data_IF_469574999304
#
_entry.id   IF_469574999304
#
_cell.length_a   1.000
_cell.length_b   1.000
_cell.length_c   1.000
_cell.angle_alpha   90.00
_cell.angle_beta   90.00
_cell.angle_gamma   90.00
#
_symmetry.space_group_name_H-M   'P 1'
#
loop_
_entity.id
_entity.type
_entity.pdbx_description
1 polymer ?
#
# COMPACT_ATOMS: atom_id res chain seq x y z
N UNK A 1 10.47 34.77 38.46
CA UNK A 1 9.95 33.76 38.31
C UNK A 1 9.41 32.86 39.50
N UNK A 2 9.04 33.52 40.71
CA UNK A 2 9.21 33.64 42.24
C UNK A 2 8.34 32.06 42.92
N UNK A 3 9.78 31.77 43.41
CA UNK A 3 9.00 30.45 44.46
C UNK A 3 7.74 29.90 45.14
N UNK A 4 6.61 31.77 45.11
CA UNK A 4 5.63 31.30 45.08
C UNK A 4 4.55 30.53 44.58
N UNK A 5 4.93 29.91 42.87
CA UNK A 5 3.81 29.04 41.87
C UNK A 5 4.05 27.72 42.48
N UNK A 6 4.70 27.11 43.58
CA UNK A 6 4.74 26.21 43.78
C UNK A 6 4.59 25.61 45.49
N UNK A 7 3.93 26.66 45.69
CA UNK A 7 3.41 26.42 47.39
C UNK A 7 1.79 26.32 46.58
N UNK A 8 1.53 24.86 47.49
CA UNK A 8 -0.29 24.28 47.41
C UNK A 8 -1.39 25.88 47.19
N UNK A 9 -2.31 26.27 46.52
CA UNK A 9 -3.19 27.25 46.75
C UNK A 9 -3.68 27.43 48.29
N UNK A 10 -3.46 26.33 49.24
CA UNK A 10 -3.81 26.18 50.83
C UNK A 10 -2.92 27.13 51.32
N UNK A 11 -1.26 27.01 51.12
CA UNK A 11 -0.39 27.59 51.73
C UNK A 11 -0.49 29.35 51.18
N UNK A 12 -1.13 29.41 50.04
CA UNK A 12 -1.02 31.03 49.90
C UNK A 12 -1.98 31.18 50.98
N UNK A 13 -3.55 30.66 50.87
CA UNK A 13 -4.71 31.01 51.22
C UNK A 13 -4.32 30.82 52.69
N UNK A 14 -4.09 30.43 53.65
CA UNK A 14 -3.43 30.23 55.08
C UNK A 14 -2.65 31.71 55.54
N UNK A 15 -1.60 31.86 54.51
CA UNK A 15 -1.11 33.11 54.92
C UNK A 15 -1.15 34.38 54.95
N UNK A 16 -2.35 34.32 53.61
CA UNK A 16 -3.11 35.45 53.62
C UNK A 16 -4.13 35.48 55.33
N UNK A 17 -4.42 34.58 55.49
CA UNK A 17 -5.38 34.38 57.05
C UNK A 17 -4.28 34.43 58.19
N UNK A 18 -3.52 33.98 58.19
CA UNK A 18 -2.74 34.54 59.33
C UNK A 18 -2.12 35.54 59.22
N UNK A 19 -1.74 36.08 58.58
CA UNK A 19 -2.10 37.51 57.74
C UNK A 19 -2.76 38.55 58.46
N UNK A 20 -4.16 38.54 58.73
CA UNK A 20 -5.19 38.92 58.74
C UNK A 20 -5.12 38.71 60.10
N UNK A 21 -4.93 38.02 61.05
CA UNK A 21 -4.84 37.40 62.42
C UNK A 21 -4.12 37.83 63.28
N UNK A 22 -3.09 38.24 62.49
CA UNK A 22 -1.62 39.08 63.54
C UNK A 22 -2.06 40.37 63.15
N UNK A 23 -2.38 40.89 61.65
CA UNK A 23 -2.60 42.44 61.54
C UNK A 23 -4.22 43.04 62.69
N UNK A 24 -5.22 42.20 62.53
CA UNK A 24 -6.42 42.74 64.07
C UNK A 24 -5.59 42.23 65.02
N UNK A 25 -4.40 41.26 65.41
CA UNK A 25 -4.35 41.20 67.20
C UNK A 25 -3.03 42.55 67.40
N UNK A 26 -2.20 42.87 66.21
CA UNK A 26 -1.92 43.53 66.13
C UNK A 26 -2.89 45.11 66.76
N UNK A 27 -3.41 45.43 65.79
CA UNK A 27 -4.64 46.49 66.09
C UNK A 27 -4.93 46.86 67.51
N UNK A 28 -5.21 45.49 68.05
CA UNK A 28 -6.37 45.35 69.06
C UNK A 28 -5.24 45.37 70.39
N UNK A 29 -3.92 45.13 70.32
CA UNK A 29 -2.78 45.79 71.08
C UNK A 29 -2.30 47.17 71.16
N UNK A 30 -2.52 47.39 70.10
CA UNK A 30 -1.90 48.87 69.87
C UNK A 30 -3.05 49.94 70.43
N UNK A 31 -4.54 49.55 70.23
CA UNK A 31 -5.54 50.19 71.22
C UNK A 31 -5.85 49.73 72.46
N UNK A 32 -5.32 48.75 72.70
CA UNK A 32 -5.20 48.05 74.21
C UNK A 32 -4.33 49.20 75.46
N UNK A 33 -3.19 49.24 74.49
CA UNK A 33 -1.86 50.08 74.91
C UNK A 33 -1.94 51.33 75.00
N UNK A 34 -2.85 51.99 73.91
CA UNK A 34 -3.35 53.77 73.90
C UNK A 34 -4.49 53.87 74.72
N UNK A 35 -4.98 52.84 75.55
CA UNK A 35 -6.00 52.96 76.48
C UNK A 35 -5.73 53.05 77.91
N UNK A 36 -4.46 52.01 78.12
CA UNK A 36 -3.80 51.59 79.38
C UNK A 36 -2.63 53.16 79.59
N UNK A 37 -2.12 54.01 78.43
CA UNK A 37 -1.91 55.17 78.68
C UNK A 37 -3.23 56.28 79.42
N UNK A 38 -4.31 56.32 78.80
CA UNK A 38 -5.38 57.51 79.06
C UNK A 38 -6.26 56.98 80.02
N UNK A 39 -6.35 55.88 80.99
CA UNK A 39 -7.17 55.53 81.79
C UNK A 39 -6.37 55.18 83.46
N UNK A 40 -4.87 54.81 83.19
CA UNK A 40 -4.05 54.59 84.21
C UNK A 40 -4.14 53.10 84.78
N UNK A 41 -3.11 52.83 85.32
CA UNK A 41 -3.05 51.34 86.00
C UNK A 41 -4.06 50.84 86.69
N UNK A 42 -5.17 51.23 87.21
CA UNK A 42 -6.19 50.37 87.91
C UNK A 42 -6.91 49.53 87.14
N UNK A 43 -7.03 50.00 85.94
CA UNK A 43 -7.78 48.71 85.00
C UNK A 43 -7.29 48.05 83.93
N UNK A 44 -5.89 48.24 84.28
CA UNK A 44 -4.82 46.87 83.68
C UNK A 44 -5.78 45.43 83.87
N UNK A 45 -6.06 44.82 84.50
CA UNK A 45 -6.86 43.55 84.51
C UNK A 45 -7.63 43.27 84.10
N UNK A 46 -8.49 44.53 83.68
CA UNK A 46 -10.02 44.38 82.50
C UNK A 46 -9.81 44.25 81.46
N UNK A 47 -8.57 45.60 81.12
CA UNK A 47 -8.17 45.44 79.74
C UNK A 47 -7.57 44.33 79.59
N UNK A 48 -7.11 43.62 80.12
CA UNK A 48 -6.19 42.54 79.56
C UNK A 48 -7.37 41.63 79.36
N UNK A 49 -8.10 41.20 80.00
CA UNK A 49 -8.99 40.19 79.97
C UNK A 49 -9.76 40.23 79.07
N UNK A 50 -10.22 41.47 78.54
CA UNK A 50 -11.17 42.12 77.27
C UNK A 50 -10.62 41.94 76.00
N UNK A 51 -9.31 42.33 76.10
CA UNK A 51 -8.25 42.49 74.86
C UNK A 51 -7.99 40.65 74.51
N UNK A 52 -7.54 39.83 75.47
CA UNK A 52 -7.75 38.07 75.27
C UNK A 52 -8.38 37.71 74.87
N UNK A 53 -10.06 37.93 75.40
CA UNK A 53 -11.26 37.85 74.90
C UNK A 53 -11.57 38.49 73.74
N UNK A 54 -10.72 39.33 73.20
CA UNK A 54 -11.08 39.51 71.95
C UNK A 54 -10.37 39.05 71.00
N UNK A 55 -8.73 38.98 70.80
CA UNK A 55 -7.97 38.24 70.27
C UNK A 55 -8.25 37.12 69.63
N UNK A 56 -8.64 36.07 71.10
CA UNK A 56 -9.24 34.84 71.39
C UNK A 56 -10.38 34.22 70.01
N UNK A 57 -11.61 35.71 70.23
CA UNK A 57 -12.69 35.33 69.58
C UNK A 57 -12.44 35.75 67.81
N UNK A 58 -11.60 36.71 67.69
CA UNK A 58 -11.14 36.67 66.47
C UNK A 58 -10.10 36.17 65.58
N UNK A 59 -9.35 35.26 66.31
CA UNK A 59 -8.35 34.43 66.00
C UNK A 59 -9.57 32.68 65.49
N UNK A 60 -10.51 32.78 66.53
CA UNK A 60 -11.31 31.34 66.68
C UNK A 60 -12.16 31.57 65.28
N UNK A 61 -13.10 32.88 64.51
CA UNK A 61 -13.66 33.29 63.81
C UNK A 61 -13.00 32.90 62.95
N UNK A 62 -11.82 33.91 62.58
CA UNK A 62 -10.89 33.55 61.36
C UNK A 62 -10.10 32.58 61.12
N UNK A 63 -9.89 30.97 62.06
CA UNK A 63 -9.54 30.11 61.32
C UNK A 63 -10.71 28.77 61.81
N UNK A 64 -12.19 29.31 61.89
CA UNK A 64 -13.00 28.75 61.33
C UNK A 64 -13.27 28.84 60.02
N UNK A 65 -13.24 30.25 59.33
CA UNK A 65 -13.51 30.46 58.29
C UNK A 65 -12.43 30.00 57.41
N UNK A 66 -11.00 29.68 58.19
CA UNK A 66 -9.82 29.49 56.76
C UNK A 66 -10.40 27.81 56.83
N UNK A 67 -11.24 27.30 57.86
CA UNK A 67 -11.19 25.75 57.67
C UNK A 67 -12.57 25.27 56.98
N UNK A 68 -13.12 26.62 56.84
CA UNK A 68 -14.80 26.04 55.87
C UNK A 68 -14.60 26.30 54.20
N UNK A 69 -13.12 27.70 54.19
CA UNK A 69 -12.74 28.14 52.88
C UNK A 69 -12.01 26.67 52.28
N UNK A 70 -10.73 25.95 52.78
CA UNK A 70 -9.99 24.82 53.07
C UNK A 70 -10.50 23.58 52.12
N UNK A 71 -11.68 23.44 52.93
CA UNK A 71 -12.63 22.13 53.01
C UNK A 71 -12.90 22.46 51.71
N UNK A 72 -13.90 23.60 51.55
CA UNK A 72 -14.94 23.43 50.59
C UNK A 72 -14.74 24.00 49.23
N UNK A 73 -13.44 24.88 49.00
CA UNK A 73 -12.64 24.97 47.51
C UNK A 73 -11.34 24.98 47.31
N UNK A 74 -10.55 24.91 48.35
CA UNK A 74 -9.35 23.96 47.89
C UNK A 74 -9.07 22.04 47.88
N UNK A 75 -9.83 21.63 48.31
CA UNK A 75 -10.46 20.14 47.99
C UNK A 75 -10.73 19.56 47.13
N UNK A 76 -11.68 20.85 46.55
CA UNK A 76 -12.65 20.12 45.33
C UNK A 76 -11.91 20.52 44.08
N UNK A 77 -10.87 21.63 43.99
CA UNK A 77 -9.72 21.98 43.05
C UNK A 77 -9.05 20.89 42.90
N UNK A 78 -8.25 20.50 43.96
CA UNK A 78 -7.13 19.69 43.82
C UNK A 78 -7.69 18.12 42.80
N UNK A 79 -8.78 17.66 43.65
CA UNK A 79 -9.74 16.92 43.07
C UNK A 79 -10.13 16.57 41.46
N UNK A 80 -10.46 17.90 41.20
CA UNK A 80 -10.93 18.17 39.55
C UNK A 80 -9.01 18.13 38.44
N UNK A 81 -8.33 18.95 39.00
CA UNK A 81 -7.16 18.97 38.46
C UNK A 81 -6.71 17.52 38.61
N UNK A 82 -6.61 16.74 39.17
CA UNK A 82 -6.21 14.99 39.45
C UNK A 82 -7.03 14.53 38.41
N UNK A 83 -8.28 14.70 38.15
CA UNK A 83 -9.46 14.00 37.51
C UNK A 83 -9.26 14.79 35.86
N UNK A 84 -8.98 16.18 35.43
CA UNK A 84 -8.36 16.39 34.28
C UNK A 84 -6.94 15.91 33.43
N UNK A 85 -5.97 15.80 34.74
CA UNK A 85 -5.18 14.99 34.62
C UNK A 85 -5.28 13.49 33.79
N UNK A 86 -5.48 12.77 34.87
CA UNK A 86 -6.09 11.52 34.43
C UNK A 86 -6.84 11.33 32.98
N UNK A 87 -7.86 12.09 32.99
CA UNK A 87 -8.24 12.27 31.26
C UNK A 87 -7.61 12.73 30.68
N UNK A 88 -6.81 13.61 30.53
CA UNK A 88 -6.07 13.68 29.20
C UNK A 88 -4.82 12.96 29.03
N UNK A 89 -4.90 11.82 30.14
CA UNK A 89 -3.27 11.13 30.28
C UNK A 89 -4.12 9.31 30.33
N UNK A 90 -4.66 9.27 30.91
CA UNK A 90 -5.04 7.39 30.62
C UNK A 90 -6.77 7.65 30.14
N UNK A 91 -7.23 8.57 30.10
CA UNK A 91 -8.59 8.12 28.81
C UNK A 91 -9.68 7.49 29.48
N UNK A 92 -9.49 7.84 31.06
CA UNK A 92 -10.72 7.44 31.91
C UNK A 92 -12.16 8.12 31.99
N UNK A 93 -12.89 7.67 31.81
CA UNK A 93 -14.13 8.10 32.16
C UNK A 93 -14.68 8.52 33.68
N UNK A 94 -14.39 9.18 34.37
CA UNK A 94 -14.16 9.08 35.86
C UNK A 94 -16.31 10.43 35.94
N UNK A 95 -16.89 9.38 36.64
CA UNK A 95 -17.90 10.33 36.78
C UNK A 95 -17.46 11.47 37.99
N UNK A 96 -17.99 12.68 38.09
CA UNK A 96 -17.88 14.31 38.48
C UNK A 96 -19.23 13.48 39.52
N UNK A 97 -18.86 12.65 41.13
CA UNK A 97 -19.83 12.39 42.09
C UNK A 97 -20.59 13.84 42.04
N UNK A 98 -21.53 14.07 41.97
CA UNK A 98 -22.74 15.55 42.41
C UNK A 98 -21.76 16.32 43.74
N UNK A 99 -21.49 15.66 44.53
CA UNK A 99 -21.04 16.49 46.05
C UNK A 99 -20.02 17.59 45.77
N UNK A 100 -19.10 16.94 45.29
CA UNK A 100 -17.81 17.76 45.04
C UNK A 100 -17.99 19.26 44.25
N UNK A 101 -19.40 19.50 43.51
CA UNK A 101 -19.45 20.05 42.88
C UNK A 101 -20.50 21.46 43.44
N UNK A 102 -21.25 21.68 44.82
CA UNK A 102 -21.71 21.84 45.38
C UNK A 102 -21.20 23.63 45.13
N UNK A 103 -20.04 23.68 45.36
CA UNK A 103 -19.42 25.12 45.77
C UNK A 103 -18.94 25.33 44.67
N UNK A 104 -19.05 25.06 43.66
CA UNK A 104 -17.87 25.45 42.03
C UNK A 104 -19.14 25.12 40.83
N UNK A 105 -20.10 25.63 40.96
CA UNK A 105 -21.27 25.96 40.38
C UNK A 105 -21.18 25.60 39.14
N UNK A 106 -20.50 26.63 38.16
CA UNK A 106 -20.51 26.51 36.71
C UNK A 106 -19.43 25.87 36.42
N UNK A 107 -18.35 25.64 37.05
CA UNK A 107 -17.59 24.59 36.16
C UNK A 107 -17.31 23.29 36.28
N UNK A 108 -18.50 22.74 36.88
CA UNK A 108 -18.71 21.49 36.97
C UNK A 108 -19.46 21.08 35.43
N UNK A 109 -20.41 21.90 35.22
CA UNK A 109 -21.29 21.66 33.77
C UNK A 109 -20.29 22.26 32.63
N UNK A 110 -19.07 23.08 32.76
CA UNK A 110 -18.08 23.20 31.59
C UNK A 110 -17.36 22.26 31.32
N UNK A 111 -16.37 21.38 32.57
CA UNK A 111 -15.53 20.39 32.71
C UNK A 111 -16.14 19.25 31.94
N UNK A 112 -17.47 18.64 32.28
CA UNK A 112 -18.00 17.75 31.70
C UNK A 112 -18.45 17.80 30.14
N UNK A 113 -19.01 18.78 30.11
CA UNK A 113 -18.94 19.53 28.40
C UNK A 113 -17.55 19.27 27.64
N UNK A 114 -16.94 20.02 28.17
CA UNK A 114 -15.01 19.82 27.28
C UNK A 114 -15.25 18.10 27.68
N UNK A 115 -14.78 17.17 28.55
CA UNK A 115 -14.78 16.27 28.89
C UNK A 115 -15.05 14.87 28.06
N UNK A 116 -16.68 15.39 27.26
CA UNK A 116 -17.99 14.99 26.78
C UNK A 116 -17.69 14.73 25.33
N UNK A 117 -17.04 16.21 24.69
CA UNK A 117 -16.46 16.26 23.19
C UNK A 117 -15.07 15.98 23.13
N UNK A 118 -14.36 15.78 24.28
CA UNK A 118 -13.02 14.89 23.97
C UNK A 118 -12.95 13.41 24.04
N UNK A 119 -14.11 13.00 24.51
CA UNK A 119 -14.29 11.67 24.20
C UNK A 119 -14.78 11.26 22.95
N UNK A 120 -16.07 12.81 22.58
CA UNK A 120 -16.46 12.34 21.09
C UNK A 120 -15.76 12.44 20.01
N UNK A 121 -14.78 13.32 20.54
CA UNK A 121 -13.84 13.49 19.26
C UNK A 121 -12.31 12.36 19.01
N UNK A 122 -12.13 11.51 20.22
CA UNK A 122 -11.23 10.82 20.19
C UNK A 122 -12.10 9.49 19.89
N UNK A 123 -13.47 8.87 20.06
CA UNK A 123 -13.74 8.00 19.51
C UNK A 123 -13.88 8.11 18.12
N UNK A 124 -14.43 9.44 17.11
CA UNK A 124 -14.29 9.61 16.01
C UNK A 124 -12.95 9.10 15.33
N UNK A 125 -12.10 9.46 16.23
CA UNK A 125 -10.78 10.03 15.37
C UNK A 125 -10.13 7.90 15.65
N UNK A 126 -10.48 6.91 16.26
CA UNK A 126 -10.04 5.91 16.47
C UNK A 126 -10.96 5.14 15.24
N UNK A 127 -12.66 5.27 15.41
CA UNK A 127 -13.04 4.88 14.06
C UNK A 127 -12.99 5.39 12.60
N UNK A 128 -12.16 6.56 12.53
CA UNK A 128 -11.20 6.62 11.00
C UNK A 128 -10.37 5.92 11.09
N UNK A 129 -9.51 5.64 11.86
CA UNK A 129 -7.98 4.83 12.16
C UNK A 129 -8.71 3.55 11.88
N UNK A 130 -9.14 3.00 12.15
CA UNK A 130 -9.98 1.65 12.34
C UNK A 130 -10.32 1.91 11.21
N UNK A 131 -10.94 2.55 10.34
CA UNK A 131 -11.61 2.17 8.80
C UNK A 131 -10.46 2.53 8.01
N UNK A 132 -9.75 3.45 8.53
CA UNK A 132 -8.55 3.12 7.33
C UNK A 132 -7.23 2.43 7.36
N UNK A 133 -7.43 1.56 8.75
CA UNK A 133 -6.16 0.52 9.09
C UNK A 133 -7.56 -0.89 8.33
N UNK A 134 -8.33 -0.71 8.23
CA UNK A 134 -9.20 -2.18 7.23
C UNK A 134 -9.13 -1.86 5.98
N UNK A 135 -9.52 -0.68 5.80
CA UNK A 135 -9.05 -0.25 3.97
C UNK A 135 -8.01 -0.48 3.60
N UNK A 136 -6.44 -0.15 4.46
CA UNK A 136 -4.89 -0.55 4.12
C UNK A 136 -4.90 -1.85 4.24
N UNK A 137 -5.10 -2.68 4.88
CA UNK A 137 -5.57 -4.09 5.29
C UNK A 137 -6.06 -4.82 4.40
N UNK A 138 -7.33 -4.29 3.52
CA UNK A 138 -8.26 -5.30 2.49
C UNK A 138 -6.88 -4.73 0.99
N UNK A 139 -6.21 -3.61 0.97
CA UNK A 139 -5.54 -3.66 -0.26
C UNK A 139 -4.55 -4.27 -0.14
N UNK A 140 -3.78 -4.23 1.20
CA UNK A 140 -2.43 -5.49 1.22
C UNK A 140 -2.46 -6.48 1.15
N UNK A 141 -4.00 -7.42 1.54
CA UNK A 141 -4.56 -8.33 1.50
C UNK A 141 -4.73 -8.94 -0.01
N UNK A 142 -5.36 -7.67 -0.87
CA UNK A 142 -5.95 -7.95 -2.09
C UNK A 142 -4.58 -7.79 -2.87
N UNK A 143 -3.52 -7.11 -2.79
CA UNK A 143 -2.27 -7.00 -3.35
C UNK A 143 -1.63 -8.37 -3.23
N UNK A 144 -1.53 -8.88 -1.71
CA UNK A 144 -1.56 -10.13 -1.76
C UNK A 144 -1.86 -11.08 -2.01
N UNK A 145 -3.22 -11.30 -2.45
CA UNK A 145 -3.83 -12.07 -2.55
C UNK A 145 -3.85 -12.35 -4.22
N UNK A 146 -3.78 -11.52 -5.33
CA UNK A 146 -3.13 -11.02 -6.40
C UNK A 146 -1.77 -11.37 -7.09
N UNK A 147 -0.85 -11.19 -5.72
CA UNK A 147 0.93 -11.78 -5.92
C UNK A 147 0.56 -13.14 -5.65
N UNK A 148 -0.48 -13.66 -4.95
CA UNK A 148 -0.29 -15.25 -5.10
C UNK A 148 -1.34 -15.83 -5.58
N UNK A 149 -2.20 -15.09 -6.32
CA UNK A 149 -2.54 -15.48 -7.77
C UNK A 149 -1.72 -15.54 -8.99
N UNK A 150 -0.79 -14.74 -9.02
CA UNK A 150 0.87 -15.14 -9.63
C UNK A 150 1.21 -16.49 -9.37
N UNK A 151 0.59 -17.58 -9.95
CA UNK A 151 1.38 -18.58 -10.80
C UNK A 151 2.58 -18.53 -11.07
N UNK A 152 3.01 -17.35 -11.19
CA UNK A 152 4.82 -16.86 -11.88
C UNK A 152 5.67 -16.92 -10.58
N UNK A 153 6.71 -17.60 -10.29
CA UNK A 153 8.22 -17.31 -9.44
C UNK A 153 8.64 -15.79 -9.77
N UNK A 154 9.06 -14.99 -8.99
CA UNK A 154 9.85 -14.02 -8.93
C UNK A 154 10.89 -14.05 -8.10
N UNK A 155 12.40 -13.23 -8.64
CA UNK A 155 13.72 -13.35 -8.34
C UNK A 155 14.03 -11.57 -8.92
N UNK A 156 14.85 -11.42 -7.80
CA UNK A 156 15.64 -10.42 -7.92
C UNK A 156 17.16 -10.29 -7.81
N UNK A 157 18.06 -9.97 -8.92
CA UNK A 157 19.29 -9.83 -8.90
C UNK A 157 19.91 -9.01 -9.29
N UNK A 158 21.28 -8.89 -8.80
CA UNK A 158 22.37 -7.96 -9.04
C UNK A 158 23.12 -8.37 -10.33
N UNK A 159 23.77 -7.20 -10.78
CA UNK A 159 24.22 -7.34 -12.18
C UNK A 159 25.03 -8.19 -12.81
N UNK A 160 25.57 -8.49 -11.40
CA UNK A 160 26.91 -9.75 -10.72
C UNK A 160 25.85 -11.35 -11.08
N UNK A 161 24.75 -11.26 -11.20
CA UNK A 161 23.55 -12.30 -11.46
C UNK A 161 23.42 -13.07 -10.23
N UNK A 162 23.77 -11.99 -8.92
CA UNK A 162 23.37 -12.70 -7.86
C UNK A 162 21.65 -12.64 -7.14
N UNK A 163 21.20 -13.48 -6.72
CA UNK A 163 20.19 -13.12 -6.41
C UNK A 163 20.15 -12.83 -4.86
N UNK A 164 19.68 -11.48 -4.95
CA UNK A 164 18.77 -11.14 -3.68
C UNK A 164 17.67 -11.20 -3.11
N UNK A 165 16.83 -11.23 -3.69
CA UNK A 165 15.38 -11.88 -3.49
C UNK A 165 14.68 -12.39 -4.46
N UNK A 166 13.85 -13.11 -3.29
CA UNK A 166 13.03 -14.44 -4.25
C UNK A 166 11.75 -14.82 -3.45
N UNK A 167 10.24 -15.00 -4.38
CA UNK A 167 9.18 -15.51 -3.80
C UNK A 167 9.10 -16.86 -3.33
N UNK A 168 8.47 -17.38 -2.97
CA UNK A 168 8.39 -19.03 -2.21
C UNK A 168 7.85 -19.74 -3.61
N UNK A 169 6.86 -19.21 -4.23
CA UNK A 169 6.73 -19.99 -5.95
C UNK A 169 8.23 -19.88 -6.55
N UNK A 170 8.94 -18.92 -6.60
CA UNK A 170 10.04 -19.12 -7.34
C UNK A 170 10.58 -20.76 -6.92
N UNK A 171 10.95 -20.74 -6.00
CA UNK A 171 11.17 -22.49 -4.71
C UNK A 171 11.07 -23.33 -5.61
N UNK A 172 9.29 -23.27 -5.59
CA UNK A 172 8.26 -24.25 -5.97
C UNK A 172 8.92 -25.06 -7.33
N UNK A 173 8.83 -23.87 -8.32
CA UNK A 173 8.59 -23.92 -9.87
C UNK A 173 10.14 -24.49 -10.33
N UNK A 174 11.22 -23.57 -9.35
CA UNK A 174 12.35 -24.30 -9.47
C UNK A 174 13.03 -26.08 -8.97
N UNK A 175 12.47 -26.57 -8.48
CA UNK A 175 12.19 -27.61 -7.57
C UNK A 175 13.93 -28.36 -6.83
N UNK A 176 14.23 -26.90 -6.34
CA UNK A 176 15.46 -27.03 -5.35
C UNK A 176 15.28 -27.30 -4.43
N UNK A 177 15.60 -28.75 -3.90
CA UNK A 177 15.12 -29.25 -2.48
C UNK A 177 15.94 -28.73 -1.46
N UNK A 178 17.13 -27.64 -1.45
CA UNK A 178 18.15 -27.59 -1.10
C UNK A 178 18.81 -26.15 -1.39
N UNK A 179 18.93 -25.14 -0.34
CA UNK A 179 19.89 -23.86 -0.03
C UNK A 179 19.79 -23.31 -1.62
N UNK A 180 18.61 -22.95 -1.68
CA UNK A 180 19.20 -21.27 -2.54
C UNK A 180 19.17 -20.18 -1.80
N UNK A 181 20.55 -20.11 -1.50
CA UNK A 181 21.07 -18.77 -0.57
C UNK A 181 21.08 -17.75 -1.28
N UNK A 182 20.61 -16.81 -0.11
CA UNK A 182 20.74 -15.15 -0.31
C UNK A 182 21.93 -14.94 -1.47
N UNK A 183 22.51 -14.25 -2.73
CA UNK A 183 23.95 -14.35 -2.82
C UNK A 183 24.41 -15.24 -3.88
N UNK A 184 23.95 -16.69 -4.19
CA UNK A 184 24.42 -17.38 -5.90
C UNK A 184 24.25 -16.70 -6.32
N UNK A 185 24.55 -17.38 -7.85
CA UNK A 185 24.15 -16.79 -9.11
C UNK A 185 22.97 -17.89 -9.57
N UNK A 186 22.02 -16.85 -10.15
CA UNK A 186 21.08 -17.08 -10.76
C UNK A 186 21.56 -18.51 -12.00
N UNK A 187 22.48 -18.38 -12.59
CA UNK A 187 22.98 -19.49 -13.81
C UNK A 187 23.39 -21.15 -13.35
N UNK A 188 23.05 -21.01 -11.43
CA UNK A 188 23.45 -22.30 -11.25
C UNK A 188 22.16 -22.98 -10.90
N UNK A 189 20.99 -22.58 -11.59
CA UNK A 189 19.65 -23.11 -10.99
C UNK A 189 19.06 -23.22 -12.76
N UNK A 190 19.37 -22.11 -13.81
CA UNK A 190 18.95 -21.93 -14.47
C UNK A 190 19.43 -22.19 -15.90
N UNK A 191 19.24 -21.96 -16.72
CA UNK A 191 20.33 -22.16 -18.14
C UNK A 191 20.81 -20.79 -18.15
N UNK A 192 22.09 -20.74 -18.48
CA UNK A 192 22.96 -19.37 -18.88
C UNK A 192 22.26 -18.86 -19.80
N UNK A 193 22.40 -19.51 -20.79
CA UNK A 193 22.32 -19.12 -22.34
C UNK A 193 21.22 -17.78 -22.55
N UNK A 194 19.94 -18.07 -22.66
CA UNK A 194 18.84 -17.78 -23.24
C UNK A 194 18.82 -15.91 -22.24
N UNK A 195 18.91 -16.30 -20.73
CA UNK A 195 19.48 -15.41 -19.41
C UNK A 195 20.59 -14.26 -20.13
N UNK A 196 21.70 -14.62 -20.36
CA UNK A 196 22.81 -13.52 -20.63
C UNK A 196 22.39 -12.79 -22.30
N UNK A 197 22.06 -13.89 -22.89
CA UNK A 197 21.20 -13.32 -24.74
C UNK A 197 20.29 -11.70 -24.32
N UNK A 198 19.20 -12.47 -23.37
CA UNK A 198 18.24 -11.51 -23.13
C UNK A 198 18.32 -9.78 -22.28
N UNK A 199 19.56 -10.39 -21.54
CA UNK A 199 20.09 -8.97 -20.39
C UNK A 199 21.50 -8.21 -21.53
N UNK A 200 21.96 -9.46 -22.62
CA UNK A 200 23.09 -8.81 -23.56
C UNK A 200 21.89 -7.35 -24.48
N UNK A 201 20.53 -8.17 -24.87
CA UNK A 201 19.87 -7.42 -25.58
C UNK A 201 19.28 -5.99 -25.21
N UNK A 202 18.96 -6.54 -23.58
CA UNK A 202 18.20 -5.08 -22.64
C UNK A 202 19.66 -4.09 -22.56
N UNK A 203 20.77 -4.51 -21.96
CA UNK A 203 21.83 -3.71 -22.02
C UNK A 203 22.35 -2.59 -23.31
N UNK A 204 22.02 -3.40 -24.83
CA UNK A 204 22.38 -2.86 -25.69
C UNK A 204 20.74 -1.54 -26.21
N UNK A 205 19.48 -2.29 -25.66
CA UNK A 205 18.60 -1.31 -25.74
C UNK A 205 18.63 0.09 -24.50
N UNK A 206 19.27 0.00 -23.74
CA UNK A 206 18.96 1.12 -22.77
C UNK A 206 20.09 1.80 -23.09
N UNK A 207 21.40 1.51 -23.66
CA UNK A 207 22.57 1.94 -24.00
C UNK A 207 22.20 3.17 -24.94
N UNK A 208 21.05 2.19 -26.45
CA UNK A 208 21.13 2.69 -27.58
C UNK A 208 19.69 4.26 -27.30
N UNK A 209 18.89 4.24 -25.57
CA UNK A 209 17.97 4.63 -25.63
C UNK A 209 16.84 4.62 -25.93
N UNK A 210 17.09 3.51 -26.90
CA UNK A 210 15.44 2.80 -27.91
C UNK A 210 14.86 2.40 -26.69
N UNK A 211 14.87 1.81 -25.68
CA UNK A 211 13.84 1.35 -24.57
C UNK A 211 12.54 2.25 -23.98
N UNK A 212 12.55 4.13 -24.77
CA UNK A 212 11.54 4.73 -24.38
C UNK A 212 10.46 4.95 -25.80
N UNK A 213 11.12 4.20 -26.99
CA UNK A 213 10.27 3.40 -28.26
C UNK A 213 9.78 2.31 -28.29
N UNK A 214 9.91 1.47 -27.77
CA UNK A 214 9.90 0.10 -27.79
C UNK A 214 8.94 -0.12 -26.75
N UNK A 215 7.46 -1.03 -27.62
CA UNK A 215 6.72 -1.36 -27.04
C UNK A 215 6.67 -2.45 -25.66
N UNK A 216 7.79 -3.33 -25.39
CA UNK A 216 8.36 -4.38 -24.76
C UNK A 216 9.42 -3.29 -23.77
N UNK A 217 9.78 -1.83 -23.54
CA UNK A 217 10.65 -1.11 -22.73
C UNK A 217 11.94 -2.07 -22.30
N UNK A 218 12.25 -1.68 -21.31
CA UNK A 218 13.28 -2.53 -20.95
C UNK A 218 12.79 -3.95 -20.20
N UNK A 219 11.81 -4.66 -20.67
CA UNK A 219 11.63 -5.96 -20.65
C UNK A 219 11.67 -6.92 -21.31
N UNK A 220 12.21 -8.25 -21.25
CA UNK A 220 12.50 -9.20 -22.59
C UNK A 220 11.65 -10.44 -22.22
N UNK A 221 11.13 -11.06 -22.94
CA UNK A 221 10.55 -12.28 -23.12
C UNK A 221 11.56 -13.42 -23.23
N UNK A 222 12.00 -14.69 -22.29
CA UNK A 222 12.96 -15.51 -22.60
C UNK A 222 12.33 -16.89 -21.74
N UNK A 223 12.62 -17.70 -22.91
CA UNK A 223 11.88 -18.82 -22.04
C UNK A 223 13.76 -19.86 -22.29
N UNK A 224 13.73 -20.63 -21.16
CA UNK A 224 14.89 -21.62 -20.33
C UNK A 224 14.67 -23.05 -20.01
N UNK A 225 15.55 -23.63 -19.75
CA UNK A 225 14.72 -24.81 -18.99
C UNK A 225 15.78 -24.67 -17.56
N UNK A 226 15.31 -25.42 -16.60
CA UNK A 226 15.81 -25.66 -15.39
C UNK A 226 17.44 -26.39 -15.74
N UNK A 227 18.64 -25.87 -14.81
CA UNK A 227 19.96 -26.85 -14.73
C UNK A 227 19.69 -28.76 -14.68
N UNK A 228 18.46 -28.51 -14.04
CA UNK A 228 18.47 -30.30 -14.61
C UNK A 228 17.97 -30.78 -15.72
N UNK A 229 17.78 -29.74 -17.09
CA UNK A 229 16.54 -30.08 -17.79
C UNK A 229 15.45 -30.34 -17.93
N UNK A 230 14.88 -30.48 -16.65
CA UNK A 230 13.63 -31.32 -16.62
C UNK A 230 12.45 -30.61 -16.85
N UNK A 231 12.56 -28.66 -16.56
CA UNK A 231 11.41 -27.97 -16.62
C UNK A 231 11.46 -27.14 -17.55
N UNK A 232 10.68 -26.91 -18.82
CA UNK A 232 10.75 -25.19 -19.39
C UNK A 232 10.27 -24.25 -18.94
N UNK A 233 10.97 -23.53 -18.03
CA UNK A 233 10.34 -21.98 -17.92
C UNK A 233 10.12 -21.15 -18.80
N UNK A 234 8.77 -20.40 -18.75
CA UNK A 234 8.96 -18.80 -19.28
C UNK A 234 8.84 -17.80 -19.07
N UNK A 235 9.75 -16.89 -18.70
CA UNK A 235 9.52 -15.92 -18.13
C UNK A 235 9.92 -14.40 -18.75
N UNK A 236 9.55 -13.45 -17.88
CA UNK A 236 10.38 -12.21 -18.35
C UNK A 236 11.15 -11.64 -17.78
N UNK A 237 12.33 -11.07 -18.21
CA UNK A 237 13.31 -10.26 -17.49
C UNK A 237 13.73 -8.74 -17.38
N UNK A 238 13.39 -8.38 -16.75
CA UNK A 238 13.17 -6.88 -16.61
C UNK A 238 14.52 -6.00 -15.99
N UNK A 239 14.89 -4.83 -16.67
CA UNK A 239 16.09 -4.21 -16.04
C UNK A 239 15.60 -3.39 -14.74
N UNK A 240 16.32 -3.34 -14.03
CA UNK A 240 15.91 -2.19 -13.07
C UNK A 240 17.18 -1.00 -12.78
N UNK A 241 16.74 0.01 -12.74
CA UNK A 241 17.94 1.52 -12.97
C UNK A 241 17.95 1.74 -11.78
N UNK A 242 18.97 2.76 -11.50
CA UNK A 242 19.55 3.61 -9.98
C UNK A 242 18.19 4.73 -10.59
N UNK A 243 17.92 5.23 -9.21
CA UNK A 243 16.76 6.26 -9.30
C UNK A 243 17.38 7.71 -10.38
N UNK A 244 18.74 7.42 -10.65
CA UNK A 244 18.76 8.85 -11.53
C UNK A 244 18.85 8.58 -12.71
N UNK A 245 18.22 7.46 -13.23
CA UNK A 245 17.75 6.54 -14.54
C UNK A 245 19.27 6.42 -15.47
N UNK A 246 20.26 6.33 -14.75
CA UNK A 246 21.86 7.01 -15.81
C UNK A 246 22.63 5.45 -15.95
N UNK A 247 22.23 4.25 -15.11
CA UNK A 247 23.18 3.27 -14.61
C UNK A 247 21.94 2.26 -14.42
N UNK A 248 22.20 0.76 -14.95
CA UNK A 248 21.42 -0.43 -14.41
C UNK A 248 21.94 -0.76 -12.86
N UNK A 249 20.88 -0.81 -12.52
CA UNK A 249 21.11 -1.20 -10.61
C UNK A 249 21.45 -2.70 -10.41
N UNK A 250 20.11 -3.70 -11.71
CA UNK A 250 19.63 -4.89 -11.47
C UNK A 250 19.39 -4.94 -12.21
N UNK A 251 18.02 -5.99 -12.26
CA UNK A 251 17.34 -6.76 -12.94
C UNK A 251 16.42 -7.68 -12.10
N UNK A 252 14.92 -8.01 -12.22
CA UNK A 252 13.63 -8.87 -12.47
C UNK A 252 13.70 -9.47 -13.01
N UNK A 253 12.99 -10.94 -12.79
CA UNK A 253 12.76 -11.84 -13.36
C UNK A 253 12.26 -12.58 -13.28
N UNK A 254 10.57 -12.78 -13.54
CA UNK A 254 9.32 -13.14 -13.21
C UNK A 254 9.95 -14.85 -14.22
N UNK A 255 9.22 -16.03 -14.16
CA UNK A 255 8.58 -17.01 -14.70
C UNK A 255 7.56 -17.86 -14.12
N UNK A 256 7.21 -18.87 -15.28
CA UNK A 256 6.48 -19.85 -14.90
C UNK A 256 6.87 -21.46 -15.59
N UNK A 257 6.46 -22.28 -15.17
CA UNK A 257 6.64 -23.74 -15.51
C UNK A 257 5.77 -23.92 -16.57
N UNK A 258 6.23 -23.91 -17.75
CA UNK A 258 5.38 -24.16 -18.88
C UNK A 258 5.52 -25.38 -19.57
N UNK A 259 6.19 -25.86 -19.02
CA UNK A 259 6.80 -27.41 -19.59
C UNK A 259 5.49 -28.52 -19.94
N UNK A 260 4.56 -28.45 -19.41
CA UNK A 260 2.86 -29.53 -19.60
C UNK A 260 2.74 -28.82 -20.81
N UNK A 261 2.35 -27.43 -20.78
CA UNK A 261 1.88 -26.92 -21.81
C UNK A 261 2.35 -26.71 -23.10
N UNK A 262 3.57 -26.70 -22.73
CA UNK A 262 4.52 -26.89 -24.17
C UNK A 262 4.56 -28.40 -24.99
N UNK A 263 4.88 -29.74 -23.96
CA UNK A 263 4.47 -30.63 -24.25
C UNK A 263 3.02 -30.94 -25.10
N UNK A 264 1.72 -30.39 -24.54
CA UNK A 264 0.49 -30.59 -25.05
C UNK A 264 0.34 -30.27 -26.54
N UNK A 265 1.43 -29.04 -26.64
CA UNK A 265 1.61 -28.72 -27.79
C UNK A 265 2.35 -28.68 -28.59
N UNK A 266 3.23 -29.53 -28.46
CA UNK A 266 4.05 -30.07 -29.71
C UNK A 266 3.47 -31.33 -30.10
N UNK A 267 3.35 -32.11 -28.78
CA UNK A 267 2.52 -33.58 -28.90
C UNK A 267 1.14 -32.88 -30.15
N UNK A 268 0.23 -31.77 -29.97
CA UNK A 268 -0.91 -31.62 -30.73
C UNK A 268 0.04 -31.24 -32.34
N UNK A 269 1.22 -30.50 -32.58
CA UNK A 269 1.53 -30.20 -33.83
C UNK A 269 2.39 -31.39 -34.35
N UNK A 270 3.09 -32.47 -33.60
CA UNK A 270 3.05 -33.97 -34.50
C UNK A 270 1.56 -34.69 -34.77
N UNK A 271 0.75 -34.22 -34.04
CA UNK A 271 -0.45 -35.36 -34.47
C UNK A 271 -1.07 -34.59 -36.46
N UNK A 272 -1.07 -33.13 -35.63
CA UNK A 272 -1.00 -32.41 -37.45
C UNK A 272 -0.63 -32.24 -38.07
N UNK A 273 0.96 -32.77 -37.95
CA UNK A 273 2.09 -32.70 -38.95
C UNK A 273 2.04 -34.16 -39.38
N UNK A 274 1.61 -35.27 -38.84
CA UNK A 274 1.51 -36.61 -38.98
C UNK A 274 0.23 -36.67 -40.27
N UNK A 275 -0.47 -36.38 -39.75
CA UNK A 275 -2.55 -36.13 -40.42
C UNK A 275 -1.75 -35.61 -41.88
N UNK A 276 -1.47 -34.17 -41.97
CA UNK A 276 -0.95 -32.99 -43.15
C UNK A 276 0.06 -34.39 -44.04
N UNK A 277 0.83 -35.39 -43.18
CA UNK A 277 2.04 -35.83 -44.75
C UNK A 277 0.84 -36.90 -44.56
N UNK A 278 0.13 -37.65 -44.05
CA UNK A 278 -0.74 -38.58 -44.42
C UNK A 278 -1.86 -38.57 -45.38
N UNK A 279 -2.19 -37.14 -45.26
CA UNK A 279 -3.31 -36.44 -46.53
C UNK A 279 -2.13 -36.22 -47.80
N UNK A 280 -1.34 -35.86 -47.40
CA UNK A 280 -0.61 -35.75 -48.59
C UNK A 280 0.20 -36.81 -49.60
N UNK A 281 0.27 -37.66 -48.97
CA UNK A 281 1.10 -39.37 -49.23
C UNK A 281 -0.53 -40.04 -49.90
N UNK A 282 -1.51 -40.03 -49.77
CA UNK A 282 -2.81 -40.23 -50.13
C UNK A 282 -2.86 -39.61 -51.38
N UNK A 283 -3.27 -38.38 -51.42
CA UNK A 283 -3.25 -37.44 -52.78
C UNK A 283 -2.03 -37.99 -53.67
N UNK A 284 -0.92 -37.95 -53.52
CA UNK A 284 0.41 -38.50 -54.03
C UNK A 284 0.14 -39.88 -55.15
N UNK A 285 -0.53 -40.68 -54.06
CA UNK A 285 -0.62 -42.36 -54.60
C UNK A 285 -1.88 -42.52 -55.16
N UNK A 286 -3.07 -41.32 -55.34
CA UNK A 286 -3.74 -41.18 -56.32
C UNK A 286 -3.57 -40.40 -57.20
N UNK A 287 -2.39 -40.64 -57.97
CA UNK A 287 -1.96 -40.01 -58.88
C UNK A 287 -3.83 -40.60 -60.60
N UNK A 288 -3.38 -39.98 -61.75
CA UNK A 288 -4.49 -40.20 -62.14
C UNK A 288 -5.09 -41.72 -62.04
N UNK A 289 -6.60 -41.43 -61.91
CA UNK A 289 -7.03 -42.97 -62.50
C UNK A 289 -7.01 -43.19 -63.96
N UNK A 290 -6.19 -43.76 -64.45
CA UNK A 290 -6.60 -44.10 -65.69
C UNK A 290 -7.39 -45.25 -65.89
N UNK A 291 -7.82 -44.98 -66.91
CA UNK A 291 -9.17 -46.24 -66.76
C UNK A 291 -10.46 -45.12 -66.62
N UNK A 292 -11.71 -45.22 -66.77
CA UNK A 292 -12.49 -45.50 -67.23
C UNK A 292 -13.32 -44.34 -67.83
N UNK A 293 -13.46 -44.68 -69.41
CA UNK A 293 -14.14 -44.15 -70.45
C UNK A 293 -15.68 -44.89 -70.54
N UNK A 294 -16.41 -44.77 -69.62
CA UNK A 294 -17.35 -45.23 -70.28
C UNK A 294 -18.53 -43.97 -71.13
N UNK A 295 -18.67 -44.78 -72.47
CA UNK A 295 -19.15 -44.03 -72.83
C UNK A 295 -20.39 -43.55 -72.81
N UNK A 296 -21.08 -42.70 -72.08
CA UNK A 296 -22.18 -42.28 -72.12
C UNK A 296 -22.58 -41.08 -73.06
N UNK A 297 -22.30 -41.55 -74.33
CA UNK A 297 -23.34 -40.31 -75.36
C UNK A 297 -24.98 -39.86 -74.79
N UNK A 298 -24.71 -38.92 -73.87
CA UNK A 298 -25.65 -37.86 -73.50
C UNK A 298 -25.54 -36.47 -73.72
N UNK A 299 -25.18 -36.32 -75.14
CA UNK A 299 -25.66 -34.85 -75.25
C UNK A 299 -25.84 -33.86 -74.35
N UNK A 300 -25.71 -33.36 -73.16
CA UNK A 300 -26.11 -32.62 -72.65
C UNK A 300 -24.67 -31.31 -73.10
N UNK A 301 -25.54 -30.51 -73.94
CA UNK A 301 -24.85 -29.09 -74.38
C UNK A 301 -24.39 -28.18 -73.73
N UNK A 302 -23.72 -27.96 -72.80
CA UNK A 302 -22.80 -27.12 -71.71
C UNK A 302 -22.16 -26.42 -72.88
N UNK A 303 -22.95 -25.10 -72.99
CA UNK A 303 -22.52 -23.87 -73.59
C UNK A 303 -21.37 -23.22 -73.16
N UNK A 304 -20.15 -23.84 -74.12
CA UNK A 304 -19.33 -22.93 -74.03
C UNK A 304 -19.23 -21.21 -73.90
N UNK A 305 -19.18 -20.96 -72.53
CA UNK A 305 -19.70 -19.60 -73.13
C UNK A 305 -17.61 -19.00 -73.06
N UNK A 306 -17.21 -19.36 -75.14
CA UNK A 306 -16.52 -18.61 -74.93
C UNK A 306 -16.43 -16.88 -74.74
N UNK A 307 -16.40 -16.23 -73.91
CA UNK A 307 -16.16 -15.15 -73.44
C UNK A 307 -14.93 -14.35 -74.60
N UNK A 308 -15.69 -13.88 -75.81
CA UNK A 308 -14.80 -12.99 -76.73
C UNK A 308 -14.18 -11.94 -75.86
N UNK A 309 -12.71 -12.05 -75.58
CA UNK A 309 -11.96 -10.88 -75.16
C UNK A 309 -11.89 -10.03 -76.32
N UNK A 310 -11.99 -8.83 -76.93
CA UNK A 310 -11.74 -8.08 -77.48
C UNK A 310 -10.33 -7.12 -76.83
N UNK A 311 -8.83 -6.77 -77.86
CA UNK A 311 -8.03 -5.60 -77.16
C UNK A 311 -8.75 -4.71 -77.06
N UNK A 312 -8.36 -3.94 -75.63
CA UNK A 312 -8.66 -2.29 -75.60
C UNK A 312 -8.84 -1.34 -76.48
N UNK A 313 -7.12 -1.80 -77.15
CA UNK A 313 -6.65 -0.87 -77.75
C UNK A 313 -6.97 -0.86 -79.00
N UNK A 314 -6.72 -2.21 -80.05
CA UNK A 314 -6.64 -2.42 -81.29
C UNK A 314 -7.94 -3.27 -82.06
N UNK A 315 -9.15 -3.52 -80.76
CA UNK A 315 -10.21 -4.66 -81.31
C UNK A 315 -10.29 -5.40 -81.86
N UNK A 316 -9.26 -6.46 -81.77
CA UNK A 316 -8.75 -7.89 -82.21
C UNK A 316 -9.27 -8.66 -81.35
N UNK A 317 -10.06 -9.98 -81.81
CA UNK A 317 -10.31 -10.90 -80.97
C UNK A 317 -9.34 -12.01 -80.66
N UNK A 318 -9.35 -12.32 -79.07
CA UNK A 318 -8.29 -13.04 -78.72
C UNK A 318 -9.13 -14.40 -78.02
N UNK A 319 -8.22 -15.32 -78.05
CA UNK A 319 -8.47 -16.54 -77.45
C UNK A 319 -7.51 -17.07 -76.50
N UNK A 320 -7.90 -16.80 -74.88
CA UNK A 320 -7.20 -17.14 -74.26
C UNK A 320 -7.10 -18.65 -73.98
N UNK A 321 -6.34 -19.47 -74.37
CA UNK A 321 -6.47 -20.84 -73.87
C UNK A 321 -5.50 -21.36 -72.27
N UNK A 322 -6.18 -21.44 -71.38
CA UNK A 322 -5.62 -22.06 -69.96
C UNK A 322 -5.48 -23.47 -70.29
N UNK A 323 -3.45 -23.86 -70.28
CA UNK A 323 -3.44 -25.54 -70.24
C UNK A 323 -2.99 -25.38 -68.81
N UNK A 324 -3.76 -25.93 -68.32
CA UNK A 324 -3.47 -26.50 -66.95
C UNK A 324 -3.09 -28.26 -67.14
N UNK A 325 -2.16 -28.12 -66.87
CA UNK A 325 -0.97 -28.97 -66.30
C UNK A 325 -1.02 -29.40 -64.70
N UNK A 326 -1.32 -30.44 -64.11
CA UNK A 326 -1.50 -31.13 -62.73
C UNK A 326 -0.69 -31.24 -62.13
N UNK A 327 -0.01 -30.51 -61.15
CA UNK A 327 1.09 -30.44 -60.43
C UNK A 327 1.83 -29.03 -59.96
N UNK A 328 1.72 -28.23 -60.36
CA UNK A 328 2.15 -26.81 -59.83
C UNK A 328 1.60 -26.01 -59.65
N UNK A 329 1.89 -25.34 -58.48
CA UNK A 329 1.17 -24.08 -58.56
C UNK A 329 0.66 -23.17 -59.49
N UNK A 330 -0.80 -22.43 -59.59
CA UNK A 330 -0.28 -21.30 -60.52
C UNK A 330 0.38 -20.41 -60.70
N UNK A 331 1.21 -20.10 -61.65
CA UNK A 331 2.32 -19.14 -61.80
C UNK A 331 1.11 -17.94 -62.85
N UNK A 332 0.48 -17.25 -62.53
CA UNK A 332 0.12 -16.21 -63.20
C UNK A 332 1.21 -15.06 -63.63
N UNK A 333 1.66 -15.73 -64.87
CA UNK A 333 2.73 -14.83 -65.65
C UNK A 333 2.14 -13.98 -66.33
N UNK A 334 1.04 -12.82 -65.36
CA UNK A 334 0.75 -11.89 -66.67
C UNK A 334 2.17 -11.27 -66.99
N UNK A 335 2.36 -11.19 -68.36
CA UNK A 335 3.55 -10.06 -68.97
C UNK A 335 3.09 -8.24 -67.78
N UNK A 336 4.01 -7.89 -68.04
CA UNK A 336 3.55 -6.43 -67.85
C UNK A 336 3.16 -5.40 -69.21
N UNK A 337 1.74 -5.09 -68.83
CA UNK A 337 0.88 -4.75 -69.98
C UNK A 337 1.46 -2.94 -70.64
N UNK A 338 3.00 -2.96 -70.44
CA UNK A 338 3.64 -1.62 -70.75
C UNK A 338 4.24 -1.27 -71.75
N UNK A 339 4.77 -2.34 -72.44
CA UNK A 339 6.12 -2.21 -73.51
C UNK A 339 5.27 -3.40 -74.58
N UNK A 340 4.24 -3.48 -75.17
CA UNK A 340 3.69 -4.00 -76.15
C UNK A 340 2.64 -3.35 -77.15
N UNK A 341 3.09 -2.20 -78.23
CA UNK A 341 2.83 -1.91 -79.15
C UNK A 341 2.59 -2.81 -80.31
#
# INVERSE_FOLDING_TARGET
>A
MTRLERLSLRVRIFLFFALIVVASSAILMAALYFALQRIGSDALPHLVLSGGLACFGIAFVSFWVWQKFDINVAQPIDLIVKDVRSLVHAGAPQHLTGETGKYLGFLNPAIREISAALVEAREETDSQVAAATASASRQKQRLESVLQELDQGVLICNLDNRILLYNRRALQILHVSGEMGLGRSLFSVVSAAPFRHALDRLSHRFETARHRHHPDGLSQMVICATADGRHTLQGRVSLLLNQDETAPSGFTVTFEDVTRQLAENVERDRLLQRARIKTIRLLLHAGPNDGQVENTSQEEECERQSSNWHCPECGATMRIIEICVRGQLPRSRAPPWKDAA
#
